data_IF_672148171693
#
_entry.id   IF_672148171693
#
_cell.length_a   1.000
_cell.length_b   1.000
_cell.length_c   1.000
_cell.angle_alpha   90.00
_cell.angle_beta   90.00
_cell.angle_gamma   90.00
#
_symmetry.space_group_name_H-M   'P 1'
#
loop_
_entity.id
_entity.type
_entity.pdbx_description
1 polymer ?
#
# COMPACT_ATOMS: atom_id res chain seq x y z
N UNK A 1 -14.39 -7.34 12.19
CA UNK A 1 -14.48 -8.46 11.09
C UNK A 1 -15.21 -8.20 9.76
N UNK A 2 -15.01 -8.74 8.53
CA UNK A 2 -15.14 -8.65 7.31
C UNK A 2 -16.56 -9.96 7.26
N UNK A 3 -17.35 -9.47 6.77
CA UNK A 3 -18.74 -10.28 6.60
C UNK A 3 -18.12 -11.15 5.63
N UNK A 4 -19.28 -12.43 5.89
CA UNK A 4 -18.05 -13.50 5.12
C UNK A 4 -18.68 -13.04 3.58
N UNK A 5 -19.76 -13.01 3.57
CA UNK A 5 -20.52 -12.12 1.73
C UNK A 5 -19.47 -11.85 0.91
N UNK A 6 -18.55 -10.72 1.73
CA UNK A 6 -17.84 -10.04 1.18
C UNK A 6 -16.25 -10.29 0.73
N UNK A 7 -16.41 -11.45 1.73
CA UNK A 7 -15.27 -12.24 1.26
C UNK A 7 -14.58 -12.91 -0.36
N UNK A 8 -16.23 -13.70 0.18
CA UNK A 8 -16.67 -14.61 -0.87
C UNK A 8 -16.85 -14.13 -2.71
N UNK A 9 -17.43 -12.40 -2.39
CA UNK A 9 -17.40 -11.76 -3.51
C UNK A 9 -15.63 -11.72 -4.29
N UNK A 10 -14.80 -11.16 -3.13
CA UNK A 10 -13.60 -10.91 -3.39
C UNK A 10 -12.63 -12.35 -4.35
N UNK A 11 -13.31 -13.37 -3.85
CA UNK A 11 -12.95 -14.77 -4.13
C UNK A 11 -13.20 -14.54 -5.75
N UNK A 12 -14.57 -14.38 -6.34
CA UNK A 12 -14.45 -14.53 -7.02
C UNK A 12 -13.97 -13.65 -7.75
N UNK A 13 -13.98 -12.16 -7.50
CA UNK A 13 -12.90 -11.72 -8.60
C UNK A 13 -11.39 -12.44 -8.54
N UNK A 14 -11.39 -13.54 -7.99
CA UNK A 14 -10.06 -13.62 -8.19
C UNK A 14 -8.95 -12.62 -7.29
N UNK A 15 -9.39 -12.31 -6.13
CA UNK A 15 -8.71 -11.46 -4.98
C UNK A 15 -9.27 -11.72 -3.43
N UNK A 16 -8.77 -11.83 -2.56
CA UNK A 16 -8.82 -11.74 -1.41
C UNK A 16 -9.36 -10.36 -0.84
N UNK A 17 -10.37 -10.46 0.31
CA UNK A 17 -10.15 -9.03 0.88
C UNK A 17 -9.04 -8.52 1.45
N UNK A 18 -8.28 -9.24 2.35
CA UNK A 18 -7.11 -8.58 2.47
C UNK A 18 -5.74 -8.18 1.41
N UNK A 19 -6.00 -8.98 0.05
CA UNK A 19 -4.89 -8.32 -0.85
C UNK A 19 -5.92 -7.23 -1.26
N UNK A 20 -6.78 -7.13 -1.55
CA UNK A 20 -8.22 -5.81 -1.67
C UNK A 20 -7.37 -4.71 -0.41
N UNK A 21 -7.29 -5.27 0.44
CA UNK A 21 -7.29 -3.55 1.80
C UNK A 21 -5.37 -3.63 1.22
N UNK A 22 -4.99 -4.40 1.56
CA UNK A 22 -3.38 -4.02 1.14
C UNK A 22 -2.54 -3.02 -0.66
N UNK A 23 -3.74 -3.77 -1.08
CA UNK A 23 -3.67 -3.15 -2.83
C UNK A 23 -4.13 -1.39 -2.26
N UNK A 24 -4.89 -0.81 -1.52
CA UNK A 24 -5.48 0.23 -1.39
C UNK A 24 -4.34 1.04 -0.18
N UNK A 25 -4.47 0.53 0.10
CA UNK A 25 -3.33 0.88 1.22
C UNK A 25 -1.97 1.11 0.39
N UNK A 26 -1.33 -0.08 -0.33
CA UNK A 26 -0.15 0.27 -1.38
C UNK A 26 -0.37 1.76 -1.95
N UNK A 27 -1.58 1.37 -2.67
CA UNK A 27 -2.28 2.57 -4.26
C UNK A 27 -1.86 3.77 -3.36
N UNK A 28 -2.28 4.03 -1.44
CA UNK A 28 -2.27 5.46 -0.95
C UNK A 28 -1.21 5.85 -0.91
N UNK A 29 -0.17 5.10 -0.43
CA UNK A 29 1.30 5.38 -0.25
C UNK A 29 1.67 5.52 -1.83
N UNK A 30 1.82 5.17 -2.61
CA UNK A 30 2.32 5.46 -4.13
C UNK A 30 1.67 7.07 -4.34
N UNK A 31 0.41 7.19 -4.34
CA UNK A 31 -0.36 8.49 -4.32
C UNK A 31 0.81 9.75 -3.64
N UNK A 32 0.60 9.22 -2.18
CA UNK A 32 1.98 10.39 -1.10
C UNK A 32 2.78 10.49 -1.52
N UNK A 33 3.69 9.82 -2.12
CA UNK A 33 4.93 9.43 -2.22
C UNK A 33 5.19 10.33 -3.43
N UNK A 34 4.70 10.61 -4.12
CA UNK A 34 4.57 11.12 -5.12
C UNK A 34 3.89 12.73 -5.25
N UNK A 35 3.34 13.37 -4.37
CA UNK A 35 2.72 14.49 -4.33
C UNK A 35 3.29 15.18 -3.51
N UNK A 36 3.55 16.42 -3.69
CA UNK A 36 4.59 17.31 -3.47
C UNK A 36 4.68 17.82 -1.79
N UNK A 37 2.96 17.43 -1.48
CA UNK A 37 2.77 18.21 0.21
C UNK A 37 3.19 16.77 1.22
N UNK A 38 3.84 16.00 0.74
CA UNK A 38 4.42 14.98 1.99
C UNK A 38 5.68 15.31 1.24
N UNK A 39 6.25 15.74 0.44
CA UNK A 39 7.84 16.48 0.63
C UNK A 39 8.70 16.23 1.39
N UNK A 40 8.19 16.64 2.87
CA UNK A 40 8.96 17.00 4.14
C UNK A 40 8.86 15.23 5.03
N UNK A 41 8.00 14.41 4.74
CA UNK A 41 7.62 13.08 5.25
C UNK A 41 8.80 12.31 5.02
N UNK A 42 8.19 11.43 5.85
CA UNK A 42 10.11 10.19 5.23
C UNK A 42 8.78 8.73 4.71
N UNK A 43 9.69 7.80 4.56
CA UNK A 43 9.03 6.64 3.66
C UNK A 43 8.53 6.01 4.91
N UNK A 44 8.66 5.93 6.08
CA UNK A 44 8.27 5.73 7.29
C UNK A 44 7.15 6.18 7.49
N UNK A 45 7.23 7.74 7.60
CA UNK A 45 5.35 8.68 7.59
C UNK A 45 4.67 8.09 6.98
N UNK A 46 5.19 8.26 6.11
CA UNK A 46 4.02 7.54 4.80
C UNK A 46 3.33 5.99 4.87
N UNK A 47 4.60 5.19 4.83
CA UNK A 47 4.10 3.85 5.07
C UNK A 47 3.12 4.10 6.45
N UNK A 48 3.24 4.49 7.34
CA UNK A 48 2.22 4.17 8.85
C UNK A 48 0.73 5.32 8.78
N UNK A 49 0.99 6.18 7.85
CA UNK A 49 0.17 7.26 7.51
C UNK A 49 -1.39 5.74 6.65
N UNK A 50 0.07 5.64 5.52
CA UNK A 50 -1.00 4.46 4.95
C UNK A 50 -1.93 3.12 5.21
N UNK A 51 -1.23 3.18 6.57
CA UNK A 51 -1.80 2.09 7.49
C UNK A 51 -1.27 0.75 7.62
N UNK A 52 -0.21 1.00 7.29
CA UNK A 52 1.17 -0.04 7.54
C UNK A 52 1.51 -0.08 8.79
N UNK A 53 1.52 -0.96 9.72
CA UNK A 53 2.13 -1.40 10.92
C UNK A 53 3.59 -1.79 11.02
N UNK A 54 4.22 -2.52 10.02
CA UNK A 54 5.44 -2.81 9.72
C UNK A 54 6.63 -2.27 8.67
N UNK A 55 7.10 -1.32 8.69
CA UNK A 55 7.77 -0.77 7.73
C UNK A 55 8.35 -1.87 6.62
N UNK A 56 9.18 -2.87 7.26
CA UNK A 56 9.51 -3.61 6.39
C UNK A 56 8.76 -5.00 5.15
N UNK A 57 7.55 -4.54 5.87
CA UNK A 57 6.38 -5.29 4.80
C UNK A 57 5.93 -4.57 4.28
N UNK A 58 5.91 -3.76 4.56
CA UNK A 58 5.70 -2.40 3.57
C UNK A 58 6.34 -2.03 2.39
N UNK A 59 8.03 -2.35 2.58
CA UNK A 59 8.90 -2.45 1.36
C UNK A 59 8.77 -3.62 0.43
N UNK A 60 8.68 -4.69 0.96
CA UNK A 60 8.81 -5.77 0.36
C UNK A 60 7.69 -5.77 -0.75
N UNK A 61 6.05 -5.60 -0.27
CA UNK A 61 4.92 -5.86 -0.69
C UNK A 61 4.95 -4.52 -1.88
N UNK A 62 5.30 -3.10 -1.64
CA UNK A 62 5.56 -1.90 -2.63
C UNK A 62 6.09 -2.54 -3.60
N UNK A 63 7.41 -2.84 -3.37
CA UNK A 63 8.03 -3.06 -4.87
C UNK A 63 7.83 -4.55 -5.19
N UNK A 64 7.08 -5.68 -4.58
CA UNK A 64 6.73 -6.15 -5.31
C UNK A 64 5.98 -6.27 -6.36
N UNK A 65 4.28 -4.77 -6.00
CA UNK A 65 3.16 -4.85 -6.33
C UNK A 65 4.14 -3.38 -7.77
N UNK A 66 5.01 -2.96 -7.78
CA UNK A 66 4.89 -1.42 -8.74
C UNK A 66 6.83 -2.12 -9.32
N UNK A 67 7.35 -2.64 -8.64
CA UNK A 67 8.13 -3.33 -9.26
C UNK A 67 9.80 -1.88 -8.97
N UNK A 68 9.26 -0.71 -8.02
CA UNK A 68 10.38 -0.16 -7.54
C UNK A 68 10.19 0.09 -6.42
N UNK A 69 11.34 0.57 -5.52
CA UNK A 69 11.20 0.95 -4.09
C UNK A 69 10.17 2.11 -3.87
N UNK A 70 10.14 3.01 -2.77
CA UNK A 70 9.30 3.81 -1.78
C UNK A 70 10.05 4.86 -2.53
N UNK A 71 11.62 4.86 -1.89
CA UNK A 71 12.35 6.09 -2.39
C UNK A 71 12.58 6.28 -3.75
N UNK A 72 12.77 5.48 -5.01
CA UNK A 72 12.31 5.40 -6.22
C UNK A 72 11.32 6.41 -6.70
N UNK A 73 10.16 6.21 -5.96
CA UNK A 73 8.89 6.75 -6.14
C UNK A 73 8.85 8.06 -6.45
N UNK A 74 9.84 8.58 -4.88
CA UNK A 74 9.95 10.25 -4.54
C UNK A 74 10.76 10.61 -5.41
N UNK A 75 11.89 9.73 -5.51
CA UNK A 75 12.64 10.67 -6.03
C UNK A 75 13.30 10.60 -7.63
N UNK A 76 11.97 9.72 -8.33
CA UNK A 76 12.48 8.92 -10.00
C UNK A 76 11.82 10.31 -10.46
#
# INVERSE_FOLDING_TARGET
MTPRYVQLLFEREGTTFSEYVLNKRLARAHRMLADPRYVTWTVTDVALEAGFGDVSYFNRRFRRRYGARPTDVRYG
#
